data_IF_266151298178
#
_entry.id   IF_266151298178
#
_cell.length_a   1.000
_cell.length_b   1.000
_cell.length_c   1.000
_cell.angle_alpha   90.00
_cell.angle_beta   90.00
_cell.angle_gamma   90.00
#
_symmetry.space_group_name_H-M   'P 1'
#
loop_
_entity.id
_entity.type
_entity.pdbx_description
1 polymer ?
#
# COMPACT_ATOMS: atom_id res chain seq x y z
N UNK A 1 1.92 5.99 15.93
CA UNK A 1 3.31 6.28 16.07
C UNK A 1 3.74 7.55 15.50
N UNK A 2 4.93 8.34 15.91
CA UNK A 2 5.67 9.27 15.06
C UNK A 2 5.69 8.90 13.58
N UNK A 3 5.37 9.80 12.31
CA UNK A 3 5.68 9.45 11.53
C UNK A 3 6.14 10.87 10.44
N UNK A 4 6.75 11.13 10.16
CA UNK A 4 7.54 12.65 9.37
C UNK A 4 6.57 12.68 7.68
N UNK A 5 5.98 13.39 7.53
CA UNK A 5 5.29 13.83 6.20
C UNK A 5 6.67 14.16 5.19
N UNK A 6 6.06 14.26 3.87
CA UNK A 6 6.46 14.53 3.17
C UNK A 6 6.94 16.44 2.93
N UNK A 7 6.05 16.89 3.71
CA UNK A 7 6.41 18.69 4.13
C UNK A 7 7.52 18.96 5.08
N UNK A 8 7.80 17.60 5.81
CA UNK A 8 8.76 17.75 6.77
C UNK A 8 8.10 18.20 8.43
N UNK A 9 6.71 18.21 8.37
CA UNK A 9 5.62 18.26 9.42
C UNK A 9 6.22 16.41 10.48
N UNK A 10 5.94 16.41 11.69
CA UNK A 10 5.65 15.03 12.55
C UNK A 10 4.51 15.60 12.70
N UNK A 11 3.80 13.86 12.73
CA UNK A 11 2.76 14.19 13.12
C UNK A 11 2.32 12.84 14.25
N UNK A 12 1.51 12.01 14.77
CA UNK A 12 1.15 11.33 15.50
C UNK A 12 0.15 9.97 14.44
N UNK A 13 0.99 9.43 13.63
CA UNK A 13 -0.67 8.26 12.46
C UNK A 13 -1.01 7.49 14.05
N UNK A 14 -2.33 7.76 13.70
CA UNK A 14 -3.41 6.61 14.79
C UNK A 14 -3.88 6.09 13.85
N UNK A 15 -3.68 4.21 13.71
CA UNK A 15 -4.16 3.78 13.06
C UNK A 15 -5.94 3.20 13.25
N UNK A 16 -7.13 3.29 12.95
CA UNK A 16 -8.56 3.16 13.19
C UNK A 16 -9.07 2.25 12.60
N UNK A 17 -9.17 0.86 13.35
CA UNK A 17 -9.90 -0.07 12.36
C UNK A 17 -9.96 -0.39 11.22
N UNK A 18 -8.90 -0.76 10.93
CA UNK A 18 -8.26 -0.56 9.46
C UNK A 18 -7.73 -2.01 9.23
N UNK A 19 -8.69 -3.42 10.01
CA UNK A 19 -8.09 -4.54 9.78
C UNK A 19 -8.29 -4.97 7.86
N UNK A 20 -7.52 -6.44 8.10
CA UNK A 20 -8.09 -7.11 6.77
C UNK A 20 -9.19 -7.48 6.55
N UNK A 21 -9.80 -7.04 5.02
CA UNK A 21 -11.24 -7.11 4.68
C UNK A 21 -11.34 -8.55 4.08
N UNK A 22 -12.78 -8.88 4.78
CA UNK A 22 -13.48 -10.32 3.37
C UNK A 22 -13.27 -9.68 1.80
N UNK A 23 -13.52 -10.66 1.19
CA UNK A 23 -13.10 -10.31 -0.33
C UNK A 23 -14.12 -9.56 -0.73
N UNK A 24 -15.41 -9.52 -0.16
CA UNK A 24 -16.49 -8.60 -0.89
C UNK A 24 -15.67 -7.28 -0.50
N UNK A 25 -15.18 -6.79 -0.10
CA UNK A 25 -14.97 -5.47 0.39
C UNK A 25 -13.42 -5.14 0.06
N UNK A 26 -12.55 -6.14 -0.50
CA UNK A 26 -11.18 -5.64 -0.97
C UNK A 26 -11.63 -5.25 -2.23
N UNK A 27 -10.41 -4.14 -2.27
CA UNK A 27 -10.14 -3.30 -3.95
C UNK A 27 -10.36 -4.62 -5.12
N UNK A 28 -9.71 -5.80 -4.91
CA UNK A 28 -10.04 -6.66 -5.90
C UNK A 28 -9.52 -7.86 -5.39
N UNK A 29 -9.20 -8.73 -6.24
CA UNK A 29 -9.05 -10.38 -5.91
C UNK A 29 -7.49 -10.32 -5.63
N UNK A 30 -6.91 -9.58 -6.33
CA UNK A 30 -5.26 -9.55 -6.46
C UNK A 30 -5.07 -8.99 -4.74
N UNK A 31 -5.04 -7.88 -4.30
CA UNK A 31 -5.07 -7.41 -3.40
C UNK A 31 -5.46 -8.01 -2.09
N UNK A 32 -6.40 -8.49 -1.95
CA UNK A 32 -7.27 -9.77 -1.09
C UNK A 32 -6.63 -11.15 -1.18
N UNK A 33 -5.66 -11.67 -2.25
CA UNK A 33 -5.16 -12.60 -2.32
C UNK A 33 -3.82 -11.82 -1.33
N UNK A 34 -3.03 -10.81 -1.71
CA UNK A 34 -1.69 -10.52 -1.28
C UNK A 34 -2.39 -10.82 0.37
N UNK A 35 -3.36 -10.08 1.11
CA UNK A 35 -4.01 -9.61 2.09
C UNK A 35 -3.67 -11.33 2.90
N UNK A 36 -4.41 -12.16 2.48
CA UNK A 36 -4.87 -13.61 2.78
C UNK A 36 -2.94 -14.35 3.00
N UNK A 37 -2.22 -13.59 1.61
CA UNK A 37 -1.22 -14.54 2.04
C UNK A 37 0.49 -13.92 3.23
N UNK A 38 -0.05 -12.45 3.66
CA UNK A 38 0.34 -11.69 4.34
C UNK A 38 0.01 -12.56 5.73
N UNK A 39 -1.37 -12.96 6.00
CA UNK A 39 -2.03 -13.32 7.12
C UNK A 39 -1.53 -15.01 7.13
N UNK A 40 -1.29 -15.54 6.15
CA UNK A 40 -0.30 -16.84 6.43
C UNK A 40 1.05 -16.55 7.10
N UNK A 41 1.89 -15.60 6.35
CA UNK A 41 2.98 -15.86 6.34
C UNK A 41 3.11 -15.28 7.96
N UNK A 42 2.24 -14.27 8.34
CA UNK A 42 2.73 -13.47 9.43
C UNK A 42 1.56 -13.49 10.56
N UNK A 43 0.89 -14.56 10.95
CA UNK A 43 -0.37 -14.74 11.88
C UNK A 43 -0.26 -14.18 13.10
N UNK A 44 0.69 -14.01 13.69
CA UNK A 44 0.52 -13.14 15.33
C UNK A 44 0.29 -11.98 14.86
N UNK A 45 0.80 -11.09 13.58
CA UNK A 45 1.10 -9.48 13.52
C UNK A 45 -0.38 -8.61 13.26
N UNK A 46 -0.41 -7.52 13.54
CA UNK A 46 -1.47 -6.77 13.62
C UNK A 46 -1.27 -6.25 11.45
N UNK A 47 -1.47 -7.09 10.81
CA UNK A 47 -2.25 -6.44 8.87
C UNK A 47 -3.14 -5.87 9.28
N UNK A 48 -2.78 -4.62 8.60
CA UNK A 48 -3.65 -3.17 8.64
C UNK A 48 -3.84 -2.94 6.93
N UNK A 49 -4.99 -2.68 6.34
CA UNK A 49 -5.39 -2.53 4.97
C UNK A 49 -5.77 -0.99 4.65
N UNK A 50 -5.84 -0.91 3.86
CA UNK A 50 -6.07 0.77 3.30
C UNK A 50 -5.96 1.69 4.66
N UNK A 51 -4.41 1.94 5.12
CA UNK A 51 -3.80 3.17 5.58
C UNK A 51 -4.17 4.84 4.92
N UNK A 52 -4.90 5.72 5.48
CA UNK A 52 -4.54 6.64 5.17
C UNK A 52 -3.43 7.19 5.94
N UNK A 53 -2.25 8.20 5.16
CA UNK A 53 -1.56 9.00 5.94
C UNK A 53 -2.48 10.88 5.98
N UNK A 54 -2.64 11.23 6.97
CA UNK A 54 -2.98 12.33 7.20
C UNK A 54 -1.96 13.24 6.28
N UNK A 55 -2.41 14.28 5.52
CA UNK A 55 -1.53 15.50 5.39
C UNK A 55 -0.90 15.29 3.88
N UNK A 56 -0.60 14.42 3.62
CA UNK A 56 0.17 13.86 2.66
C UNK A 56 -0.76 12.96 1.61
N UNK A 57 -1.92 12.85 2.11
CA UNK A 57 -2.91 12.09 1.48
C UNK A 57 -3.00 10.87 0.50
N UNK A 58 -1.84 10.08 1.09
CA UNK A 58 -1.06 8.44 0.49
C UNK A 58 -2.21 7.80 1.23
N UNK A 59 -2.30 6.36 0.71
CA UNK A 59 -3.16 5.31 0.97
C UNK A 59 -2.13 4.25 0.94
N UNK A 60 -1.99 3.61 2.28
CA UNK A 60 -1.06 2.34 2.21
C UNK A 60 -2.07 1.32 1.37
N UNK A 61 -1.77 0.45 1.14
CA UNK A 61 -2.61 -0.93 0.29
C UNK A 61 -2.23 -1.81 1.90
N UNK A 62 -1.31 -2.25 2.68
CA UNK A 62 -1.04 -3.08 3.74
C UNK A 62 0.49 -2.03 4.22
N UNK A 63 0.10 -2.49 5.82
CA UNK A 63 1.22 -1.58 7.06
C UNK A 63 0.89 -2.82 7.97
N UNK A 64 2.15 -3.38 8.87
CA UNK A 64 2.33 -4.11 9.20
C UNK A 64 3.71 -3.34 10.38
N UNK A 65 3.16 -2.95 11.25
CA UNK A 65 3.58 -2.05 12.53
C UNK A 65 4.90 -2.13 13.12
N UNK A 66 4.24 -3.56 13.51
CA UNK A 66 5.89 -4.53 14.78
C UNK A 66 6.83 -4.37 13.66
N UNK A 67 6.69 -4.85 12.23
CA UNK A 67 8.09 -4.85 10.96
C UNK A 67 8.37 -3.41 10.68
N UNK A 68 7.55 -2.72 10.78
CA UNK A 68 7.83 -1.61 9.98
C UNK A 68 7.76 -1.77 8.38
N UNK A 69 6.79 -2.71 8.32
CA UNK A 69 6.28 -2.93 6.66
C UNK A 69 5.45 -2.67 5.85
N UNK A 70 5.38 -2.43 4.92
CA UNK A 70 4.18 -1.89 3.96
C UNK A 70 4.46 -2.54 2.60
N UNK A 71 3.67 -2.73 2.21
CA UNK A 71 3.23 -3.95 1.13
C UNK A 71 1.96 -3.09 0.32
N UNK A 72 2.52 -2.70 -1.07
CA UNK A 72 1.72 -1.87 -1.93
C UNK A 72 1.25 -3.26 -3.11
N UNK A 73 0.05 -2.85 -3.81
CA UNK A 73 -0.25 -3.78 -4.54
C UNK A 73 -0.55 -3.04 -5.79
N UNK A 74 0.35 -3.06 -6.86
CA UNK A 74 0.63 -2.88 -8.23
C UNK A 74 0.21 -3.22 -9.29
N UNK A 75 -1.37 -3.15 -9.90
CA UNK A 75 -2.35 -3.78 -11.20
C UNK A 75 -1.26 -3.25 -12.35
N UNK A 76 -1.66 -3.73 -13.42
CA UNK A 76 -1.47 -3.44 -14.55
C UNK A 76 -1.51 -1.66 -14.91
N UNK A 77 -2.46 -1.02 -13.91
CA UNK A 77 -2.87 0.26 -14.20
C UNK A 77 -1.35 0.88 -13.75
N UNK A 78 -0.63 0.65 -13.04
CA UNK A 78 0.50 1.32 -12.69
C UNK A 78 1.75 1.21 -13.22
N UNK A 79 2.04 0.79 -14.76
CA UNK A 79 3.06 0.54 -15.73
C UNK A 79 2.66 0.79 -17.26
N UNK A 80 1.17 1.01 -17.58
CA UNK A 80 0.25 1.23 -18.82
C UNK A 80 -1.00 2.49 -17.88
N UNK A 81 -0.79 3.27 -19.53
CA UNK A 81 -2.04 4.25 -19.30
C UNK A 81 -3.05 3.33 -20.02
N UNK A 82 -4.05 2.25 -18.82
CA UNK A 82 -5.05 2.25 -19.07
C UNK A 82 -6.46 3.14 -19.46
N UNK A 83 -7.47 2.73 -20.42
CA UNK A 83 -8.47 4.25 -20.50
C UNK A 83 -9.53 3.88 -19.21
N UNK A 84 -9.90 2.47 -18.82
CA UNK A 84 -10.88 2.06 -17.89
C UNK A 84 -10.26 2.87 -16.36
N UNK A 85 -9.05 2.53 -16.18
CA UNK A 85 -8.43 3.35 -14.88
C UNK A 85 -8.17 4.60 -14.95
N UNK A 86 -7.53 5.17 -16.09
CA UNK A 86 -7.26 6.67 -16.23
C UNK A 86 -7.68 7.31 -17.74
N UNK A 87 -8.97 8.27 -17.25
CA UNK A 87 -9.22 8.60 -18.38
C UNK A 87 -8.64 9.81 -19.22
N UNK A 88 -7.43 10.32 -18.59
CA UNK A 88 -6.36 10.87 -19.68
C UNK A 88 -4.55 10.19 -19.01
N UNK A 89 -3.66 10.88 -19.86
CA UNK A 89 -2.57 10.53 -19.63
C UNK A 89 -1.77 11.24 -18.70
N UNK A 90 -2.69 12.53 -17.99
CA UNK A 90 -1.92 13.14 -16.71
C UNK A 90 -2.69 12.10 -15.64
N UNK A 91 -3.56 11.57 -15.59
CA UNK A 91 -4.18 10.77 -14.57
C UNK A 91 -3.22 9.23 -14.22
N UNK A 92 -2.75 9.07 -15.28
CA UNK A 92 -1.55 8.13 -14.95
C UNK A 92 -0.26 8.82 -14.64
N UNK A 93 0.27 9.62 -14.93
CA UNK A 93 1.64 10.32 -14.19
C UNK A 93 1.14 10.81 -12.82
N UNK A 94 0.12 11.50 -12.50
CA UNK A 94 -0.58 11.44 -11.28
C UNK A 94 -0.70 10.25 -10.36
N UNK A 95 -0.46 9.25 -10.63
CA UNK A 95 -0.75 7.51 -10.16
C UNK A 95 1.11 7.48 -9.95
N UNK A 96 1.65 7.93 -11.23
CA UNK A 96 3.25 7.33 -10.76
C UNK A 96 3.69 8.29 -9.85
N UNK A 97 3.39 9.67 -9.71
CA UNK A 97 3.72 10.97 -9.11
C UNK A 97 3.43 9.85 -7.44
N UNK A 98 2.10 9.89 -7.29
CA UNK A 98 1.63 9.17 -6.02
C UNK A 98 2.58 8.14 -5.32
N UNK A 99 2.95 7.03 -6.27
CA UNK A 99 3.74 6.36 -6.22
C UNK A 99 4.69 6.52 -5.76
N UNK A 100 5.88 7.44 -6.46
CA UNK A 100 7.13 7.63 -5.95
C UNK A 100 7.00 8.64 -4.63
N UNK A 101 5.81 9.05 -4.38
CA UNK A 101 6.15 9.96 -3.16
C UNK A 101 5.72 8.89 -1.95
N UNK A 102 5.14 7.68 -2.28
CA UNK A 102 4.98 7.03 -1.28
C UNK A 102 6.25 6.26 -0.96
N UNK A 103 7.15 5.79 -1.50
CA UNK A 103 8.55 5.24 -1.86
C UNK A 103 9.65 6.29 -1.30
N UNK A 104 9.31 7.84 -1.10
CA UNK A 104 9.86 8.49 -0.34
C UNK A 104 9.31 8.70 0.70
N UNK A 105 8.19 8.55 1.21
CA UNK A 105 7.76 8.86 2.44
C UNK A 105 7.81 7.22 3.28
N UNK A 106 7.76 5.81 2.63
CA UNK A 106 8.53 4.69 3.36
C UNK A 106 10.24 5.24 3.90
N UNK A 107 10.85 5.50 3.07
CA UNK A 107 12.33 6.29 3.00
C UNK A 107 12.30 6.98 4.44
N UNK A 108 12.17 7.98 4.16
CA UNK A 108 12.08 9.08 5.15
C UNK A 108 11.65 8.40 6.72
N UNK A 109 10.40 7.65 7.07
CA UNK A 109 10.14 7.30 7.71
C UNK A 109 10.84 5.73 8.45
N UNK A 110 11.82 5.25 7.48
CA UNK A 110 12.25 3.66 7.43
C UNK A 110 11.49 2.80 7.77
N UNK A 111 10.61 2.38 7.06
CA UNK A 111 9.57 1.29 6.70
C UNK A 111 10.14 0.80 5.36
N UNK A 112 10.08 -0.59 5.88
CA UNK A 112 10.37 -1.25 4.48
C UNK A 112 9.36 -1.24 3.47
N UNK A 113 9.30 -1.38 2.26
CA UNK A 113 8.67 -1.12 1.11
C UNK A 113 8.72 -2.58 0.16
N UNK A 114 7.99 -3.25 0.37
CA UNK A 114 7.25 -4.06 -0.44
C UNK A 114 6.25 -3.72 -1.69
N UNK A 115 7.26 -4.24 -2.88
CA UNK A 115 5.99 -3.78 -4.05
C UNK A 115 5.76 -5.10 -5.15
N UNK A 116 4.04 -5.42 -4.91
CA UNK A 116 3.62 -6.47 -5.43
C UNK A 116 3.51 -6.11 -6.99
N UNK A 117 3.27 -6.88 -8.16
CA UNK A 117 3.57 -6.82 -9.21
C UNK A 117 2.41 -7.66 -9.90
N UNK A 118 0.89 -7.68 -10.03
CA UNK A 118 -0.16 -8.49 -10.34
C UNK A 118 0.30 -9.34 -11.61
N UNK A 119 1.03 -8.98 -12.29
CA UNK A 119 2.17 -9.93 -13.27
C UNK A 119 3.10 -11.03 -12.53
N UNK A 120 3.65 -10.61 -11.79
CA UNK A 120 4.99 -11.19 -11.20
C UNK A 120 4.08 -12.38 -9.68
N UNK A 121 2.82 -11.65 -9.35
CA UNK A 121 2.14 -12.26 -7.96
C UNK A 121 1.69 -13.76 -8.26
N UNK A 122 2.10 -14.84 -7.23
CA UNK A 122 1.98 -16.45 -7.21
C UNK A 122 1.29 -16.28 -5.81
N UNK A 123 0.60 -17.06 -5.58
CA UNK A 123 0.39 -17.46 -3.93
C UNK A 123 1.62 -18.38 -3.00
N UNK A 124 2.82 -18.63 -3.78
CA UNK A 124 4.49 -18.95 -3.04
C UNK A 124 5.06 -18.42 -3.39
N UNK A 125 4.69 -16.71 -3.54
CA UNK A 125 5.54 -15.74 -3.22
C UNK A 125 5.67 -15.45 -1.32
N UNK A 126 6.95 -15.06 -1.18
CA UNK A 126 6.94 -14.59 0.06
C UNK A 126 7.51 -13.11 0.25
N UNK A 127 7.27 -12.62 1.39
CA UNK A 127 7.34 -11.43 2.10
C UNK A 127 8.37 -10.93 2.77
#
# INVERSE_FOLDING_TARGET
MNVQLTNGRVINLQIKNNRLKVQSKSKSKFQYGVGQKLKEEYPYDFIFEEIQIPGDGLILDFFIPSMKLVVECHGKQHTEHIKHFHKTKRDFHNQQDRDSKMREWCKLNGFRLVEVFYGDWKPSARF
#
